data_IF_277520625810
#
_entry.id   IF_277520625810
#
_cell.length_a   1.000
_cell.length_b   1.000
_cell.length_c   1.000
_cell.angle_alpha   90.00
_cell.angle_beta   90.00
_cell.angle_gamma   90.00
#
_symmetry.space_group_name_H-M   'P 1'
#
loop_
_entity.id
_entity.type
_entity.pdbx_description
1 polymer ?
#
# COMPACT_ATOMS: atom_id res chain seq x y z
N UNK A 1 11.89 0.68 -23.78
CA UNK A 1 10.78 0.47 -23.01
C UNK A 1 9.88 1.74 -23.00
N UNK A 2 8.93 2.90 -23.60
CA UNK A 2 8.91 3.87 -23.31
C UNK A 2 7.20 3.02 -22.34
N UNK A 3 7.03 3.71 -21.43
CA UNK A 3 5.89 3.11 -21.16
C UNK A 3 4.28 3.75 -21.60
N UNK A 4 4.13 3.27 -22.43
CA UNK A 4 2.58 3.86 -23.05
C UNK A 4 1.64 4.56 -21.63
N UNK A 5 1.01 5.65 -22.25
CA UNK A 5 0.53 6.98 -20.98
C UNK A 5 -0.52 6.23 -20.46
N UNK A 6 -1.37 4.94 -21.44
CA UNK A 6 -2.61 4.27 -20.79
C UNK A 6 -2.19 3.33 -19.53
N UNK A 7 -1.00 2.82 -20.12
CA UNK A 7 -0.35 1.70 -18.86
C UNK A 7 -0.08 2.72 -17.60
N UNK A 8 0.78 3.78 -17.47
CA UNK A 8 1.00 4.48 -16.19
C UNK A 8 -0.19 4.98 -15.91
N UNK A 9 -1.41 5.33 -16.53
CA UNK A 9 -2.97 5.71 -15.76
C UNK A 9 -3.11 4.80 -14.95
N UNK A 10 -2.96 3.35 -15.44
CA UNK A 10 -3.54 2.33 -14.98
C UNK A 10 -2.84 1.73 -13.73
N UNK A 11 -2.29 2.22 -13.54
CA UNK A 11 -1.12 1.34 -12.35
C UNK A 11 -1.33 3.03 -11.74
N UNK A 12 -1.43 4.12 -11.59
CA UNK A 12 -1.98 4.94 -10.60
C UNK A 12 -3.27 4.32 -10.25
N UNK A 13 -4.42 4.34 -11.15
CA UNK A 13 -5.24 4.48 -10.92
C UNK A 13 -5.50 2.84 -9.59
N UNK A 14 -4.74 1.95 -9.67
CA UNK A 14 -4.61 1.09 -9.36
C UNK A 14 -3.88 0.83 -7.88
N UNK A 15 -2.95 1.95 -7.83
CA UNK A 15 -2.42 2.15 -6.74
C UNK A 15 -3.25 3.46 -5.72
N UNK A 16 -4.04 4.06 -6.50
CA UNK A 16 -4.94 5.10 -5.66
C UNK A 16 -5.92 3.94 -4.81
N UNK A 17 -6.80 3.28 -5.52
CA UNK A 17 -7.78 2.06 -5.23
C UNK A 17 -6.94 1.09 -4.03
N UNK A 18 -6.01 0.88 -3.81
CA UNK A 18 -5.01 0.42 -2.79
C UNK A 18 -5.27 0.94 -1.69
N UNK A 19 -4.70 2.47 -1.49
CA UNK A 19 -4.62 3.07 -0.42
C UNK A 19 -6.37 3.37 -0.22
N UNK A 20 -7.05 3.56 -0.78
CA UNK A 20 -8.19 4.15 -0.17
C UNK A 20 -9.16 2.89 0.55
N UNK A 21 -8.69 1.43 -0.23
CA UNK A 21 -9.59 0.57 0.33
C UNK A 21 -8.76 0.04 1.63
N UNK A 22 -7.33 0.64 2.02
CA UNK A 22 -6.29 0.08 3.07
C UNK A 22 -5.86 -1.33 2.88
N UNK A 23 -6.04 -1.93 0.95
CA UNK A 23 -4.86 -2.93 1.10
C UNK A 23 -3.29 -3.17 1.50
N UNK A 24 -2.61 -3.67 1.36
CA UNK A 24 -1.40 -3.85 1.70
C UNK A 24 -0.39 -3.45 0.81
N UNK A 25 -1.09 -4.24 -0.86
CA UNK A 25 -0.15 -4.70 -1.68
C UNK A 25 -1.38 -3.95 -3.08
N UNK A 26 -0.83 -3.81 -3.89
CA UNK A 26 -1.08 -3.54 -5.10
C UNK A 26 -0.14 -4.05 -6.21
N UNK A 27 -0.54 -5.10 -7.27
CA UNK A 27 0.00 -5.83 -8.07
C UNK A 27 -0.20 -5.78 -9.71
N UNK A 28 0.15 -5.77 -10.50
CA UNK A 28 -0.36 -6.06 -11.73
C UNK A 28 0.31 -6.99 -12.38
N UNK A 29 -0.62 -7.64 -12.97
CA UNK A 29 0.12 -9.02 -13.36
C UNK A 29 -0.70 -9.90 -14.37
N UNK A 30 0.04 -10.84 -15.39
CA UNK A 30 -0.84 -11.59 -17.00
C UNK A 30 0.07 -13.11 -16.44
N UNK A 31 -1.19 -13.58 -15.96
CA UNK A 31 -1.04 -15.16 -16.13
C UNK A 31 -0.61 -15.80 -17.89
N UNK A 32 -1.28 -15.27 -18.87
CA UNK A 32 -0.21 -15.57 -20.00
C UNK A 32 0.90 -14.98 -20.05
N UNK A 33 1.69 -14.25 -19.71
CA UNK A 33 3.12 -14.24 -19.86
C UNK A 33 4.17 -14.69 -18.78
N UNK A 34 2.81 -15.02 -17.38
CA UNK A 34 3.49 -15.23 -16.10
C UNK A 34 4.21 -14.19 -15.68
N UNK A 35 4.15 -12.61 -16.22
CA UNK A 35 4.29 -11.67 -15.51
C UNK A 35 3.95 -11.14 -14.17
N UNK A 36 4.48 -11.60 -12.88
CA UNK A 36 4.55 -11.33 -11.63
C UNK A 36 3.93 -12.18 -11.25
N UNK A 37 3.14 -12.98 -11.51
CA UNK A 37 2.43 -14.30 -11.15
C UNK A 37 2.90 -14.61 -9.50
N UNK A 38 4.28 -14.95 -9.51
CA UNK A 38 4.99 -15.40 -8.84
C UNK A 38 4.69 -14.39 -7.48
N UNK A 39 4.90 -13.09 -7.86
CA UNK A 39 5.07 -12.17 -6.49
C UNK A 39 3.45 -11.63 -6.31
N UNK A 40 2.53 -11.88 -6.73
CA UNK A 40 1.08 -11.91 -6.15
C UNK A 40 1.53 -13.00 -4.92
N UNK A 41 1.63 -14.65 -5.51
CA UNK A 41 1.37 -15.44 -3.85
C UNK A 41 2.80 -15.16 -2.81
N UNK A 42 4.08 -14.40 -3.39
CA UNK A 42 4.51 -14.24 -2.12
C UNK A 42 4.65 -13.17 -1.59
N UNK A 43 3.95 -11.93 -1.75
CA UNK A 43 2.81 -11.03 -0.84
C UNK A 43 2.11 -11.51 -0.62
N UNK A 44 1.19 -12.13 -0.79
CA UNK A 44 0.45 -12.82 0.20
C UNK A 44 0.58 -13.73 1.34
N UNK A 45 1.82 -14.07 0.93
CA UNK A 45 2.34 -15.46 1.99
C UNK A 45 3.04 -14.08 3.01
N UNK A 46 4.10 -13.35 2.68
CA UNK A 46 3.99 -12.26 3.67
C UNK A 46 3.23 -10.89 4.30
N UNK A 47 2.23 -11.35 3.82
CA UNK A 47 1.27 -10.01 4.59
C UNK A 47 0.65 -11.03 6.13
N UNK A 48 0.47 -12.43 5.52
CA UNK A 48 -0.12 -13.32 6.40
C UNK A 48 1.03 -14.17 7.60
N UNK A 49 2.75 -14.14 7.19
CA UNK A 49 3.28 -14.50 7.96
C UNK A 49 3.75 -13.19 8.92
N UNK A 50 4.14 -12.05 8.50
CA UNK A 50 4.46 -11.02 8.76
C UNK A 50 3.50 -10.09 8.75
N UNK A 51 2.56 -9.90 9.57
CA UNK A 51 1.35 -8.80 9.41
C UNK A 51 2.17 -7.44 9.42
N UNK A 52 1.77 -6.89 8.52
CA UNK A 52 2.43 -5.25 8.33
C UNK A 52 1.92 -4.37 9.69
N UNK A 53 2.76 -4.29 10.59
CA UNK A 53 2.27 -3.20 11.87
C UNK A 53 1.54 -2.01 10.96
N UNK A 54 0.20 -1.85 11.65
CA UNK A 54 -0.97 -1.46 10.86
C UNK A 54 0.44 0.10 11.20
N UNK A 55 0.06 0.97 9.68
CA UNK A 55 1.12 2.33 9.90
C UNK A 55 -0.23 3.32 10.73
N UNK A 56 -0.76 2.89 11.15
CA UNK A 56 -1.76 3.89 12.44
C UNK A 56 -0.93 5.02 11.79
N UNK A 57 -1.43 6.16 10.77
CA UNK A 57 -0.55 7.73 11.38
C UNK A 57 -0.33 7.63 12.71
N UNK A 58 0.59 8.38 12.84
CA UNK A 58 1.08 8.71 14.23
C UNK A 58 0.34 10.34 14.26
N UNK A 59 -0.89 9.83 14.68
CA UNK A 59 -1.44 11.18 15.27
C UNK A 59 -0.65 11.41 16.46
N UNK A 60 0.24 12.84 16.44
CA UNK A 60 1.07 13.01 16.97
C UNK A 60 0.10 13.41 18.26
N UNK A 61 0.07 12.77 19.09
CA UNK A 61 -0.74 13.35 20.44
C UNK A 61 0.16 14.45 20.61
N UNK A 62 -0.26 15.54 20.39
CA UNK A 62 0.11 16.77 20.89
C UNK A 62 -0.58 17.18 22.46
N UNK A 63 0.04 16.24 23.36
CA UNK A 63 -0.29 16.81 24.33
C UNK A 63 -1.02 18.31 24.51
N UNK A 64 -1.89 18.35 25.40
CA UNK A 64 -1.82 19.60 25.74
C UNK A 64 -1.46 20.02 27.16
N UNK A 65 -0.86 20.67 27.07
CA UNK A 65 0.34 21.07 28.79
C UNK A 65 -0.80 22.45 29.76
N UNK A 66 -1.95 21.92 29.65
CA UNK A 66 -2.99 22.49 30.75
C UNK A 66 -1.80 22.44 32.16
N UNK A 67 -1.39 23.35 32.22
CA UNK A 67 -0.47 23.90 33.71
C UNK A 67 -0.65 25.23 33.68
N UNK A 68 -1.66 25.33 34.29
CA UNK A 68 -1.72 26.86 35.42
C UNK A 68 -0.99 26.25 37.03
N UNK A 69 -0.33 26.90 36.98
CA UNK A 69 0.32 27.44 38.76
C UNK A 69 1.00 28.67 39.31
N UNK A 70 0.38 29.72 39.81
CA UNK A 70 1.31 30.89 40.43
C UNK A 70 2.14 31.74 39.34
#
# INVERSE_FOLDING_TARGET
MVAHPSITKAIQQGEELRKHIGATYYIECSSKTQQNVKAIFDAAIKVVIKPAVKQKEKKKKHKPRNGCLS
#
